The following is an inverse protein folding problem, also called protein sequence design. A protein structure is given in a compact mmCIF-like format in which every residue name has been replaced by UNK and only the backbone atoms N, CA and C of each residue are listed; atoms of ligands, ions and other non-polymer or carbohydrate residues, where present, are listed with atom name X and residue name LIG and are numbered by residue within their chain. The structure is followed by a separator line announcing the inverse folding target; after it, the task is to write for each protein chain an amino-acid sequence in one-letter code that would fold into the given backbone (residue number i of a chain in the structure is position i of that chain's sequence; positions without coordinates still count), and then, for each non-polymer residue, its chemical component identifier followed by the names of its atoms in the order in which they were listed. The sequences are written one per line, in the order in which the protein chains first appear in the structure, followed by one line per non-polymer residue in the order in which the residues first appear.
data_IF_334743111349
#
_entry.id   IF_334743111349
#
_cell.length_a   1.000
_cell.length_b   1.000
_cell.length_c   1.000
_cell.angle_alpha   90.00
_cell.angle_beta   90.00
_cell.angle_gamma   90.00
#
_symmetry.space_group_name_H-M   'P 1'
#
loop_
_entity.id
_entity.type
_entity.pdbx_description
1 polymer ?
#
# COMPACT_ATOMS: atom_id res chain seq x y z
N UNK A 1 8.41 -3.19 -24.10
CA UNK A 1 8.01 -1.96 -23.05
C UNK A 1 7.29 -3.01 -22.15
N UNK A 2 7.96 -3.10 -20.75
CA UNK A 2 7.77 -3.87 -19.58
C UNK A 2 6.38 -3.07 -19.48
N UNK A 3 5.42 -3.18 -19.33
CA UNK A 3 4.51 -3.44 -18.67
C UNK A 3 4.66 -2.99 -17.31
N UNK A 4 4.64 -2.28 -16.15
CA UNK A 4 4.72 -2.03 -14.93
C UNK A 4 3.78 -3.12 -14.04
N UNK A 5 3.96 -4.52 -13.75
CA UNK A 5 3.48 -4.90 -12.95
C UNK A 5 2.63 -4.65 -12.11
N UNK A 6 1.27 -4.89 -11.97
CA UNK A 6 0.40 -4.19 -11.56
C UNK A 6 0.41 -4.03 -10.09
N UNK A 7 1.17 -2.83 -9.49
CA UNK A 7 0.92 -3.05 -7.80
C UNK A 7 -0.41 -3.33 -7.61
N UNK A 8 -0.64 -4.12 -6.23
CA UNK A 8 -2.20 -4.31 -5.59
C UNK A 8 -2.30 -3.85 -4.38
N UNK A 9 -3.08 -2.87 -4.00
CA UNK A 9 -3.71 -1.92 -2.68
C UNK A 9 -4.59 -3.03 -1.87
N UNK A 10 -3.98 -2.93 -0.80
CA UNK A 10 -4.56 -3.11 0.30
C UNK A 10 -4.75 -2.28 1.58
N UNK A 11 -6.24 -2.66 2.72
CA UNK A 11 -6.03 -1.86 3.45
C UNK A 11 -5.83 -2.90 4.94
N UNK A 12 -5.55 -2.39 5.79
CA UNK A 12 -5.12 -3.23 7.49
C UNK A 12 -6.69 -3.15 7.88
N UNK A 13 -7.16 -3.90 8.61
CA UNK A 13 -7.98 -3.87 9.34
C UNK A 13 -8.35 -2.38 10.33
N UNK A 14 -9.14 -1.54 10.39
CA UNK A 14 -9.50 -0.36 11.22
C UNK A 14 -9.46 -1.03 12.48
N UNK A 15 -7.87 -0.35 13.19
CA UNK A 15 -8.46 -0.17 15.08
C UNK A 15 -8.25 0.68 15.92
N UNK A 16 -8.20 1.04 17.26
CA UNK A 16 -8.11 2.04 18.13
C UNK A 16 -7.36 3.40 17.56
N UNK A 17 -6.53 2.71 17.31
CA UNK A 17 -4.97 3.41 17.05
C UNK A 17 -4.91 4.00 15.05
N UNK A 18 -5.78 3.53 14.53
CA UNK A 18 -5.74 3.58 13.46
C UNK A 18 -7.27 3.41 12.46
N UNK A 19 -7.91 4.49 12.23
CA UNK A 19 -9.61 4.36 12.33
C UNK A 19 -9.67 4.09 11.19
N UNK A 20 -9.12 4.15 9.90
CA UNK A 20 -8.78 4.29 8.64
C UNK A 20 -7.71 3.27 8.25
N UNK A 21 -7.52 2.04 9.10
CA UNK A 21 -6.68 1.14 8.41
C UNK A 21 -5.34 1.82 8.34
N UNK A 22 -4.34 0.67 8.03
CA UNK A 22 -3.01 1.15 6.98
C UNK A 22 -3.37 0.87 5.83
N UNK A 23 -2.66 1.59 4.34
CA UNK A 23 -2.64 1.22 3.13
C UNK A 23 -1.28 0.59 3.18
N UNK A 24 -1.51 -0.58 2.02
CA UNK A 24 -0.44 -1.38 1.91
C UNK A 24 -0.40 -1.30 0.75
N UNK A 25 0.34 -2.15 -0.51
CA UNK A 25 0.79 -2.43 -1.95
C UNK A 25 1.61 -3.23 -1.82
N UNK A 26 1.11 -4.55 -2.29
CA UNK A 26 1.64 -5.74 -3.18
C UNK A 26 1.87 -5.56 -4.35
N UNK A 27 3.52 -5.51 -4.29
CA UNK A 27 4.47 -6.09 -5.50
C UNK A 27 5.81 -6.69 -5.77
N UNK A 28 5.73 -7.61 -6.62
CA UNK A 28 6.11 -8.78 -6.94
C UNK A 28 6.12 -9.31 -5.95
N UNK A 29 5.08 -9.66 -5.30
CA UNK A 29 4.80 -10.74 -4.10
C UNK A 29 5.75 -10.11 -2.76
N UNK A 30 6.18 -8.72 -2.41
CA UNK A 30 6.79 -7.82 -1.49
C UNK A 30 5.58 -6.87 -1.05
N UNK A 31 5.12 -6.84 -0.18
CA UNK A 31 4.68 -6.72 0.73
C UNK A 31 5.31 -5.08 1.28
N UNK A 32 4.61 -3.57 1.08
CA UNK A 32 5.13 -2.51 1.65
C UNK A 32 3.57 -1.68 2.19
N UNK A 33 4.15 -1.23 3.34
CA UNK A 33 2.89 -0.37 4.38
C UNK A 33 3.53 1.44 3.87
N UNK A 34 2.11 1.98 3.45
CA UNK A 34 2.22 3.37 3.66
C UNK A 34 2.68 4.07 5.25
N UNK A 35 3.77 4.80 5.40
CA UNK A 35 4.19 4.98 7.01
C UNK A 35 4.56 6.53 6.76
N UNK A 36 4.27 7.61 7.41
CA UNK A 36 5.13 8.70 7.33
C UNK A 36 6.20 9.34 6.36
N UNK A 37 7.05 8.33 6.64
CA UNK A 37 8.18 8.97 6.23
C UNK A 37 8.24 8.33 4.64
N UNK A 38 7.06 7.43 4.00
CA UNK A 38 6.99 6.82 2.50
C UNK A 38 6.76 5.42 2.53
N UNK A 39 6.75 4.66 1.87
CA UNK A 39 6.67 2.92 1.54
C UNK A 39 7.87 2.57 2.73
N UNK A 40 7.42 1.66 3.38
CA UNK A 40 8.07 1.33 4.33
C UNK A 40 7.90 -0.86 3.97
N UNK A 41 8.88 -1.76 3.60
CA UNK A 41 9.25 -2.66 3.36
C UNK A 41 8.51 -3.73 4.43
N UNK A 42 7.39 -4.20 4.57
CA UNK A 42 7.29 -5.13 5.73
C UNK A 42 7.87 -6.44 5.34
N UNK A 43 8.74 -7.18 6.43
CA UNK A 43 9.10 -8.63 6.34
C UNK A 43 8.48 -9.57 6.62
N UNK A 44 6.78 -9.43 7.16
CA UNK A 44 6.24 -9.96 7.26
C UNK A 44 4.77 -10.21 6.20
N UNK A 45 4.34 -11.34 6.36
CA UNK A 45 3.40 -11.81 5.50
C UNK A 45 2.39 -10.69 6.00
N UNK A 46 1.46 -10.38 4.57
CA UNK A 46 -0.15 -9.65 4.45
C UNK A 46 -0.65 -10.04 6.16
N UNK A 47 -1.02 -8.87 7.05
CA UNK A 47 -1.73 -8.88 7.84
C UNK A 47 -3.23 -9.26 7.52
N UNK A 48 -3.54 -10.18 8.98
CA UNK A 48 -4.67 -10.81 8.58
C UNK A 48 -5.95 -9.68 8.40
N UNK A 49 -7.48 -9.89 7.95
CA UNK A 49 -8.40 -8.66 8.03
C UNK A 49 -7.66 -8.05 7.11
N UNK A 50 -7.04 -8.15 5.93
CA UNK A 50 -6.66 -7.01 4.98
C UNK A 50 -7.64 -7.15 3.67
N UNK A 51 -8.22 -5.69 3.19
CA UNK A 51 -9.30 -5.95 2.37
C UNK A 51 -8.34 -5.68 1.06
N UNK A 52 -8.77 -5.96 -0.03
CA UNK A 52 -8.23 -5.79 -1.14
C UNK A 52 -8.84 -4.38 -1.94
N UNK A 53 -7.85 -3.37 -2.34
CA UNK A 53 -8.65 -1.92 -2.88
C UNK A 53 -7.95 -1.82 -4.49
N UNK A 54 -8.98 -1.29 -4.87
CA UNK A 54 -8.59 -0.61 -6.19
C UNK A 54 -7.73 0.67 -6.55
N UNK A 55 -7.16 1.13 -7.18
CA UNK A 55 -6.29 2.09 -7.68
C UNK A 55 -7.05 3.15 -6.75
N UNK A 56 -8.14 3.64 -7.32
CA UNK A 56 -9.02 4.22 -7.21
C UNK A 56 -9.87 4.42 -5.00
N UNK A 57 -10.03 3.79 -4.75
CA UNK A 57 -10.22 3.01 -3.45
C UNK A 57 -8.65 3.98 -2.76
N UNK A 58 -7.31 3.34 -3.42
CA UNK A 58 -6.17 3.67 -2.44
C UNK A 58 -6.12 4.82 -2.50
N UNK A 59 -6.68 5.93 -3.91
CA UNK A 59 -6.63 7.40 -4.15
C UNK A 59 -7.41 7.81 -2.96
N UNK A 60 -8.39 7.83 -3.13
CA UNK A 60 -9.88 8.51 -1.86
C UNK A 60 -8.83 8.11 -0.48
N UNK A 61 -8.48 7.15 -0.12
CA UNK A 61 -7.44 6.43 1.16
C UNK A 61 -6.93 7.63 1.53
N UNK A 62 -6.06 7.71 0.43
CA UNK A 62 -4.83 8.62 0.41
C UNK A 62 -5.59 10.20 0.96
N UNK A 63 -6.78 10.84 0.27
CA UNK A 63 -7.29 12.05 -0.01
C UNK A 63 -7.93 12.21 1.50
N UNK A 64 -8.68 11.06 1.98
CA UNK A 64 -9.11 11.33 3.38
C UNK A 64 -8.05 11.16 4.51
N UNK A 65 -7.18 10.41 4.22
CA UNK A 65 -5.90 10.30 5.35
C UNK A 65 -5.12 11.63 5.38
N UNK A 66 -4.99 12.98 4.09
CA UNK A 66 -4.17 13.78 3.64
C UNK A 66 -2.72 13.12 3.35
N UNK A 67 -2.72 12.04 2.71
CA UNK A 67 -1.58 11.83 1.70
C UNK A 67 -1.62 12.11 0.28
N UNK A 68 -0.58 12.47 -0.06
CA UNK A 68 -0.21 12.42 -1.42
C UNK A 68 -1.09 11.46 -2.13
N UNK A 69 -1.74 11.32 -3.67
CA UNK A 69 -1.93 9.91 -4.03
C UNK A 69 -1.06 9.95 -5.01
N UNK A 70 -0.02 10.13 -5.36
CA UNK A 70 1.23 10.18 -6.28
C UNK A 70 2.45 9.08 -5.53
N UNK A 71 1.71 9.29 -3.93
CA UNK A 71 2.60 8.20 -3.73
C UNK A 71 2.24 6.56 -4.13
N UNK A 72 0.78 6.08 -4.31
CA UNK A 72 0.97 5.04 -4.94
C UNK A 72 1.54 4.97 -5.69
N UNK A 73 2.15 5.90 -7.19
CA UNK A 73 2.71 5.63 -8.10
C UNK A 73 4.56 5.67 -7.52
N UNK A 74 4.87 5.85 -6.21
CA UNK A 74 6.34 5.66 -5.69
C UNK A 74 6.63 4.22 -5.07
N UNK A 75 5.64 3.35 -5.04
CA UNK A 75 6.02 2.46 -4.21
C UNK A 75 6.99 1.38 -4.93
N UNK A 76 8.45 1.34 -4.19
CA UNK A 76 9.33 1.06 -4.82
C UNK A 76 9.51 -0.40 -5.78
N UNK A 77 10.23 -0.74 -6.50
CA UNK A 77 10.50 -2.18 -7.24
C UNK A 77 11.95 -2.71 -5.86
N UNK A 78 11.83 -3.75 -5.75
CA UNK A 78 13.03 -4.25 -5.12
C UNK A 78 13.26 -4.60 -6.37
N UNK A 79 14.69 -4.70 -6.63
CA UNK A 79 15.21 -5.17 -7.79
C UNK A 79 15.33 -7.34 -7.62
N UNK A 80 15.04 -7.94 -8.51
CA UNK A 80 15.34 -9.09 -8.33
C UNK A 80 16.92 -9.54 -8.62
N UNK A 81 17.89 -9.66 -7.26
CA UNK A 81 19.01 -9.56 -7.57
C UNK A 81 19.28 -11.72 -7.96
#
# INVERSE_FOLDING_TARGET
MTRPEPVRFLRTESTMAFPEGRLLALREGQLYVLAPDGWTRLRAQRPPGTSWLTREDAEDWCDREGWDPHLLDTVPTVPRV
#
